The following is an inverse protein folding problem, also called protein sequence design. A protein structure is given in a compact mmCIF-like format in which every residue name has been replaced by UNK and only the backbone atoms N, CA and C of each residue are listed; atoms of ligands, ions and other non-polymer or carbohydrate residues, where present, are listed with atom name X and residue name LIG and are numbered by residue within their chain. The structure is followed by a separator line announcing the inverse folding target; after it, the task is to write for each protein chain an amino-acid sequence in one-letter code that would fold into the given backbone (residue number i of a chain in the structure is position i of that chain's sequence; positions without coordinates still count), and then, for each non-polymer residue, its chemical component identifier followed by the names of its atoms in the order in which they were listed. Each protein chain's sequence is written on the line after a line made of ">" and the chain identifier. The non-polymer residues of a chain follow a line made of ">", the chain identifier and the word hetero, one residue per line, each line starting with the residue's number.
data_IF_235321800564
#
_entry.id   IF_235321800564
#
_cell.length_a   1.000
_cell.length_b   1.000
_cell.length_c   1.000
_cell.angle_alpha   90.00
_cell.angle_beta   90.00
_cell.angle_gamma   90.00
#
_symmetry.space_group_name_H-M   'P 1'
#
loop_
_entity.id
_entity.type
_entity.pdbx_description
1 polymer ?
#
# COMPACT_ATOMS: atom_id res chain seq x y z
N UNK A 1 -42.56 65.58 20.32
CA UNK A 1 -42.52 64.46 20.94
C UNK A 1 -41.30 63.54 20.04
N UNK A 2 -39.97 62.99 20.52
CA UNK A 2 -38.71 62.35 19.94
C UNK A 2 -38.40 62.56 19.01
N UNK A 3 -36.99 63.37 18.19
CA UNK A 3 -35.60 62.68 18.63
C UNK A 3 -35.47 61.59 18.39
N UNK A 4 -34.63 60.70 17.23
CA UNK A 4 -33.07 61.06 17.19
C UNK A 4 -32.62 60.56 15.59
N UNK A 5 -31.57 60.98 15.05
CA UNK A 5 -30.58 60.77 14.25
C UNK A 5 -30.24 58.81 14.20
N UNK A 6 -30.15 58.66 13.16
CA UNK A 6 -29.38 57.48 12.80
C UNK A 6 -28.92 56.73 11.77
N UNK A 7 -27.67 57.23 10.76
CA UNK A 7 -26.81 56.55 9.66
C UNK A 7 -26.65 55.25 9.76
N UNK A 8 -26.96 54.40 8.89
CA UNK A 8 -26.22 53.16 8.35
C UNK A 8 -26.05 53.11 7.42
N UNK A 9 -24.54 52.50 7.18
CA UNK A 9 -23.67 52.12 6.42
C UNK A 9 -24.18 51.33 5.25
N UNK A 10 -24.25 51.07 4.28
CA UNK A 10 -23.84 50.09 3.04
C UNK A 10 -22.77 49.42 3.38
N UNK A 11 -22.79 47.89 3.47
CA UNK A 11 -21.29 47.23 3.72
C UNK A 11 -21.66 46.19 1.93
N UNK A 12 -20.39 46.13 1.20
CA UNK A 12 -21.11 44.86 0.03
C UNK A 12 -20.60 43.77 1.14
N UNK A 13 -21.64 42.60 0.51
CA UNK A 13 -21.04 41.45 -0.71
C UNK A 13 -22.31 40.92 -1.87
N UNK A 14 -21.79 40.19 -2.73
CA UNK A 14 -22.49 39.68 -4.08
C UNK A 14 -21.55 39.40 -4.69
N UNK A 15 -20.91 38.39 -4.56
CA UNK A 15 -20.01 37.94 -6.00
C UNK A 15 -21.21 36.72 -6.45
N UNK A 16 -21.62 36.53 -7.18
CA UNK A 16 -22.03 35.77 -8.36
C UNK A 16 -21.91 34.56 -8.57
N UNK A 17 -21.84 33.17 -7.94
CA UNK A 17 -21.31 31.83 -8.60
C UNK A 17 -22.11 31.33 -9.06
N UNK A 18 -21.91 31.65 -10.47
CA UNK A 18 -22.58 30.80 -11.86
C UNK A 18 -22.29 29.21 -11.68
N UNK A 19 -23.21 28.70 -11.20
CA UNK A 19 -23.12 27.05 -12.01
C UNK A 19 -23.03 27.36 -13.00
N UNK A 20 -22.60 26.74 -14.16
CA UNK A 20 -22.40 26.31 -15.68
C UNK A 20 -22.58 24.91 -15.72
N UNK A 21 -23.44 24.61 -15.90
CA UNK A 21 -23.92 22.98 -16.20
C UNK A 21 -22.55 22.45 -16.97
N UNK A 22 -22.05 21.31 -16.65
CA UNK A 22 -20.78 20.28 -17.27
C UNK A 22 -22.05 19.32 -18.15
N UNK A 23 -21.48 19.50 -19.73
CA UNK A 23 -22.17 18.59 -20.19
C UNK A 23 -21.74 17.26 -20.56
N UNK A 24 -22.27 15.50 -19.97
CA UNK A 24 -21.73 14.30 -20.52
C UNK A 24 -21.37 14.38 -21.88
N UNK A 25 -19.95 13.94 -22.16
CA UNK A 25 -19.22 13.64 -23.26
C UNK A 25 -19.59 12.35 -23.51
N UNK A 26 -20.27 11.52 -23.97
CA UNK A 26 -20.37 10.25 -24.40
C UNK A 26 -19.47 9.84 -25.64
N UNK A 27 -18.37 9.71 -24.80
CA UNK A 27 -16.91 8.66 -26.42
C UNK A 27 -17.69 7.15 -26.15
N UNK A 28 -17.89 6.79 -27.54
CA UNK A 28 -18.60 5.66 -28.22
C UNK A 28 -17.11 4.50 -27.73
N UNK A 29 -16.53 3.99 -26.96
CA UNK A 29 -15.88 3.02 -26.17
C UNK A 29 -15.64 2.86 -25.23
N UNK A 30 -16.30 1.21 -25.01
CA UNK A 30 -16.82 1.06 -23.35
C UNK A 30 -15.36 1.17 -22.10
N UNK A 31 -14.60 2.11 -22.37
CA UNK A 31 -13.76 2.16 -21.29
C UNK A 31 -14.42 4.14 -20.61
N UNK A 32 -14.73 3.89 -19.05
CA UNK A 32 -15.62 4.50 -18.14
C UNK A 32 -14.14 5.39 -18.19
N UNK A 33 -14.12 6.90 -18.67
CA UNK A 33 -12.99 7.37 -18.34
C UNK A 33 -12.87 7.95 -17.04
N UNK A 34 -12.53 8.00 -15.86
CA UNK A 34 -11.88 7.73 -14.40
C UNK A 34 -11.53 9.07 -14.90
N UNK A 35 -11.82 10.27 -14.05
CA UNK A 35 -11.04 11.91 -13.78
C UNK A 35 -10.08 11.33 -12.43
N UNK A 36 -8.82 11.44 -13.09
CA UNK A 36 -7.44 10.91 -12.71
C UNK A 36 -6.64 12.51 -12.10
N UNK A 37 -6.60 12.49 -10.99
CA UNK A 37 -5.81 13.79 -10.73
C UNK A 37 -4.36 13.34 -10.03
N UNK A 38 -3.62 13.76 -10.37
CA UNK A 38 -1.93 14.03 -9.31
C UNK A 38 -2.17 15.15 -8.46
N UNK A 39 -2.05 14.37 -7.30
CA UNK A 39 -2.14 15.40 -6.02
C UNK A 39 -0.61 15.82 -5.69
N UNK A 40 -0.16 17.00 -6.09
CA UNK A 40 1.10 17.68 -5.58
C UNK A 40 1.03 17.87 -3.98
N UNK A 41 1.41 17.25 -3.45
CA UNK A 41 1.84 17.36 -2.10
C UNK A 41 1.48 19.23 -1.58
N UNK A 42 1.06 19.86 -0.78
CA UNK A 42 0.55 20.56 -0.18
C UNK A 42 0.87 20.76 1.06
N UNK A 43 1.33 22.03 1.25
CA UNK A 43 1.63 22.84 2.76
C UNK A 43 0.65 23.11 3.43
N UNK A 44 0.24 21.54 4.31
CA UNK A 44 -1.73 21.80 4.77
C UNK A 44 -0.72 22.73 6.64
N UNK A 45 -1.48 23.44 6.96
CA UNK A 45 -0.59 24.44 8.03
C UNK A 45 -0.29 22.85 9.14
N UNK A 46 0.82 23.24 10.08
CA UNK A 46 1.20 22.67 10.82
C UNK A 46 0.43 22.05 11.93
N UNK A 47 -0.41 20.69 11.62
CA UNK A 47 -0.96 19.89 12.25
C UNK A 47 0.18 19.24 13.41
N UNK A 48 0.12 19.26 14.85
CA UNK A 48 1.57 19.04 15.36
C UNK A 48 2.08 17.59 14.97
N UNK A 49 2.91 16.91 15.04
CA UNK A 49 3.42 15.61 14.73
C UNK A 49 2.34 14.38 15.24
N UNK A 50 1.81 14.60 16.64
CA UNK A 50 0.68 13.88 16.88
C UNK A 50 -0.52 13.54 16.30
N UNK A 51 -0.53 14.56 15.71
CA UNK A 51 -2.07 14.19 13.84
C UNK A 51 -1.63 13.57 13.26
N UNK A 52 -0.03 13.43 12.48
CA UNK A 52 -0.11 12.97 11.58
C UNK A 52 0.77 11.36 11.40
N UNK A 53 0.02 10.78 10.62
CA UNK A 53 0.31 9.42 10.24
C UNK A 53 1.43 9.38 9.36
N UNK A 54 2.63 8.36 9.71
CA UNK A 54 3.57 8.37 8.97
C UNK A 54 3.09 6.87 8.32
N UNK A 55 2.65 6.57 6.68
CA UNK A 55 2.51 5.04 6.03
C UNK A 55 3.78 5.00 5.29
N UNK A 56 4.35 4.37 5.75
CA UNK A 56 5.49 3.73 4.67
C UNK A 56 4.99 2.02 3.95
N UNK A 57 5.62 2.09 2.82
CA UNK A 57 5.59 1.40 1.60
C UNK A 57 6.07 0.41 0.79
N UNK A 58 5.77 -0.71 0.63
CA UNK A 58 7.36 -1.38 -0.53
C UNK A 58 5.71 -2.50 -1.04
N UNK A 59 6.65 -2.84 -2.55
CA UNK A 59 5.95 -3.71 -3.04
C UNK A 59 6.69 -4.18 -3.95
N UNK A 60 6.71 -5.78 -4.28
CA UNK A 60 7.02 -5.93 -5.33
C UNK A 60 8.44 -6.19 -5.05
N UNK A 61 9.10 -6.58 -4.06
CA UNK A 61 10.48 -6.19 -3.43
C UNK A 61 11.31 -7.42 -4.13
N UNK A 62 10.61 -8.75 -4.39
CA UNK A 62 11.43 -9.96 -4.76
C UNK A 62 12.40 -10.48 -4.52
N UNK A 63 13.12 -10.04 -3.42
CA UNK A 63 13.58 -10.53 -2.23
C UNK A 63 14.68 -9.77 -2.71
N UNK A 64 14.97 -8.80 -3.59
CA UNK A 64 16.38 -8.07 -3.05
C UNK A 64 17.12 -7.32 -2.22
N UNK A 65 17.53 -8.16 -1.27
CA UNK A 65 18.02 -8.28 -0.46
C UNK A 65 19.26 -7.08 -0.06
N UNK A 66 20.61 -7.23 -1.46
CA UNK A 66 21.18 -5.81 -1.51
C UNK A 66 20.72 -5.38 -2.80
N UNK A 67 21.56 -3.85 -3.26
CA UNK A 67 21.17 -3.63 -4.06
C UNK A 67 21.67 -4.01 -5.26
N UNK A 68 21.19 -3.49 -6.90
CA UNK A 68 21.30 -4.55 -8.08
C UNK A 68 22.82 -4.04 -8.79
N UNK A 69 23.72 -3.43 -7.51
CA UNK A 69 25.51 -3.35 -7.93
C UNK A 69 25.45 -2.96 -9.51
N UNK A 70 23.44 -2.26 -9.68
CA UNK A 70 24.17 -1.64 -11.15
C UNK A 70 25.60 -0.24 -11.51
N UNK A 71 25.98 -0.16 -12.73
CA UNK A 71 26.81 0.65 -12.83
C UNK A 71 26.09 1.81 -12.55
N UNK A 72 24.96 2.17 -13.33
CA UNK A 72 24.53 3.32 -12.92
C UNK A 72 23.60 3.52 -11.55
N UNK A 73 23.39 4.34 -10.62
CA UNK A 73 22.10 4.21 -9.66
C UNK A 73 21.74 3.10 -9.09
N UNK A 74 22.80 2.44 -8.60
CA UNK A 74 22.91 0.94 -7.50
C UNK A 74 22.11 0.77 -6.45
N UNK A 75 20.98 1.46 -6.40
CA UNK A 75 19.37 2.19 -5.84
C UNK A 75 19.31 0.62 -5.03
N UNK A 76 18.85 0.35 -4.06
CA UNK A 76 17.77 -0.49 -3.58
C UNK A 76 18.77 -1.80 -2.32
N UNK A 77 17.80 -2.55 -2.18
CA UNK A 77 18.77 -3.53 -1.13
C UNK A 77 17.20 -3.25 0.23
N UNK A 78 16.89 -4.56 0.49
CA UNK A 78 16.14 -4.78 1.34
C UNK A 78 16.85 -4.54 3.04
N UNK A 79 18.26 -4.39 2.65
CA UNK A 79 19.26 -4.17 3.83
C UNK A 79 19.07 -2.59 4.30
N UNK A 80 19.39 -1.78 3.16
CA UNK A 80 18.91 -0.24 3.04
C UNK A 80 17.48 0.50 3.51
N UNK A 81 16.43 -0.29 3.20
CA UNK A 81 15.16 -0.29 3.64
C UNK A 81 14.86 -0.64 4.69
N UNK A 82 15.33 -1.70 5.37
CA UNK A 82 15.19 -1.70 6.87
C UNK A 82 15.98 -0.65 7.97
N UNK A 83 16.98 -0.42 7.36
CA UNK A 83 17.53 1.33 8.14
C UNK A 83 16.43 2.32 7.73
N UNK A 84 16.40 3.00 6.88
CA UNK A 84 14.98 3.78 6.28
C UNK A 84 14.32 3.74 7.07
N UNK A 85 13.34 2.45 7.46
CA UNK A 85 11.81 2.26 7.96
C UNK A 85 12.14 2.16 9.36
N UNK A 86 13.35 1.97 9.55
CA UNK A 86 13.77 2.16 11.36
C UNK A 86 13.95 2.98 11.64
N UNK A 87 14.96 4.44 10.82
CA UNK A 87 14.72 5.89 10.78
C UNK A 87 13.25 6.44 11.03
N UNK A 88 12.12 6.32 10.10
CA UNK A 88 11.26 7.25 10.23
C UNK A 88 10.43 6.31 10.85
N UNK A 89 10.65 5.00 11.57
CA UNK A 89 9.65 4.68 12.65
C UNK A 89 9.70 5.72 14.18
N UNK A 90 11.37 5.88 13.97
CA UNK A 90 11.99 6.56 15.39
C UNK A 90 11.60 7.94 15.32
N UNK A 91 11.27 8.88 13.94
CA UNK A 91 10.87 9.82 14.04
C UNK A 91 9.25 10.24 13.91
N UNK A 92 8.41 9.05 13.65
CA UNK A 92 6.99 9.30 14.03
C UNK A 92 6.74 8.56 14.85
N UNK A 93 6.14 8.76 15.59
CA UNK A 93 5.56 8.13 17.04
C UNK A 93 4.35 7.27 15.99
N UNK A 94 3.34 7.65 15.36
CA UNK A 94 2.56 7.25 14.56
C UNK A 94 2.99 6.57 13.40
N UNK A 95 3.29 5.81 12.73
CA UNK A 95 3.78 5.04 11.90
C UNK A 95 3.40 3.42 11.55
N UNK A 96 2.94 3.49 10.60
CA UNK A 96 2.52 2.06 9.77
C UNK A 96 3.21 1.54 8.74
N UNK A 97 3.73 0.38 8.78
CA UNK A 97 4.48 -0.14 7.45
C UNK A 97 3.60 -0.93 6.58
N UNK A 98 3.70 -1.35 5.02
CA UNK A 98 3.20 -1.83 4.89
C UNK A 98 3.79 -2.48 3.70
N UNK A 99 3.48 -3.97 2.77
CA UNK A 99 4.12 -4.61 1.64
C UNK A 99 2.94 -4.99 1.59
N UNK A 100 2.89 -4.31 -0.43
CA UNK A 100 1.54 -4.90 -0.94
C UNK A 100 2.06 -6.33 -1.87
N UNK A 101 2.89 -7.10 -1.83
CA UNK A 101 3.32 -8.45 -2.13
C UNK A 101 3.95 -8.91 -2.94
N UNK A 102 4.70 -9.71 -3.62
CA UNK A 102 5.73 -10.22 -4.78
C UNK A 102 7.09 -9.93 -3.86
N UNK A 103 7.10 -10.40 -2.33
CA UNK A 103 7.98 -10.76 -1.59
C UNK A 103 8.65 -11.51 -2.49
N UNK A 104 8.72 -12.72 -2.40
CA UNK A 104 9.84 -13.83 -3.24
C UNK A 104 9.37 -13.37 -4.71
N UNK A 105 10.35 -14.02 -5.42
CA UNK A 105 10.69 -14.12 -6.98
C UNK A 105 9.84 -15.92 -6.63
N UNK A 106 9.39 -15.87 -8.16
CA UNK A 106 8.46 -17.36 -8.36
C UNK A 106 9.26 -18.55 -8.31
N UNK A 107 10.91 -18.55 -8.43
CA UNK A 107 11.25 -19.85 -8.34
C UNK A 107 12.66 -19.95 -7.21
N UNK A 108 12.38 -18.97 -6.14
CA UNK A 108 13.48 -19.03 -5.05
C UNK A 108 13.58 -20.00 -4.21
N UNK A 109 15.38 -20.50 -3.97
CA UNK A 109 16.00 -21.58 -3.39
C UNK A 109 15.46 -21.17 -2.09
N UNK A 110 15.38 -22.35 -1.34
CA UNK A 110 14.95 -22.45 0.10
C UNK A 110 15.62 -21.71 1.41
N UNK A 111 17.17 -21.66 0.43
CA UNK A 111 18.11 -20.60 1.70
C UNK A 111 17.95 -19.28 0.97
N UNK A 112 17.61 -18.82 0.04
CA UNK A 112 17.09 -17.73 -0.26
C UNK A 112 15.75 -17.49 0.47
N UNK A 113 14.65 -17.97 0.26
CA UNK A 113 13.30 -17.75 1.01
C UNK A 113 13.64 -17.65 2.46
N UNK A 114 14.35 -18.01 3.39
CA UNK A 114 15.25 -18.04 4.56
C UNK A 114 15.24 -16.62 5.00
N UNK A 115 16.47 -16.56 4.40
CA UNK A 115 17.31 -14.89 3.97
C UNK A 115 15.99 -14.28 4.17
N UNK A 116 15.07 -14.09 3.03
CA UNK A 116 14.24 -12.56 2.78
C UNK A 116 13.32 -12.67 3.83
N UNK A 117 12.93 -14.37 4.28
CA UNK A 117 12.02 -14.61 5.84
C UNK A 117 12.34 -13.71 6.92
N UNK A 118 13.90 -13.75 7.15
CA UNK A 118 14.75 -13.41 7.98
C UNK A 118 14.42 -11.80 8.00
N UNK A 119 14.83 -11.33 6.85
CA UNK A 119 14.76 -10.00 6.36
C UNK A 119 13.72 -8.91 6.86
N UNK A 120 12.45 -9.82 6.36
CA UNK A 120 10.98 -9.10 6.47
C UNK A 120 10.73 -9.16 7.82
N UNK A 121 11.07 -9.94 8.72
CA UNK A 121 10.94 -9.56 10.14
C UNK A 121 11.83 -8.91 10.93
N UNK A 122 13.15 -8.69 10.51
CA UNK A 122 14.14 -7.26 10.62
C UNK A 122 13.24 -6.25 10.66
N UNK A 123 12.71 -6.14 9.51
CA UNK A 123 11.75 -4.68 9.06
C UNK A 123 10.88 -4.50 10.10
N UNK A 124 10.12 -5.90 10.25
CA UNK A 124 8.87 -5.50 11.11
C UNK A 124 7.66 -4.82 10.47
N UNK A 125 7.25 -5.58 9.52
CA UNK A 125 6.02 -4.80 8.75
C UNK A 125 4.79 -4.91 9.25
N UNK A 126 3.90 -3.72 9.83
CA UNK A 126 2.72 -3.56 9.96
C UNK A 126 1.44 -4.64 9.68
N UNK A 127 1.84 -5.07 8.53
CA UNK A 127 0.84 -5.61 7.45
C UNK A 127 1.62 -6.04 6.08
N UNK A 128 1.29 -7.57 5.66
CA UNK A 128 2.03 -7.49 4.25
C UNK A 128 0.99 -8.97 3.63
N UNK A 129 0.54 -8.01 2.11
CA UNK A 129 -0.34 -8.58 1.11
C UNK A 129 1.09 -10.18 0.88
N UNK A 130 0.23 -11.65 0.68
CA UNK A 130 0.61 -12.08 -0.60
C UNK A 130 0.26 -12.28 -1.88
N UNK A 131 1.62 -11.98 -2.81
CA UNK A 131 0.72 -11.74 -4.29
C UNK A 131 0.89 -13.17 -4.57
N UNK A 132 0.62 -13.13 -6.15
CA UNK A 132 0.54 -14.09 -7.07
C UNK A 132 1.59 -15.26 -6.69
N UNK A 133 3.04 -14.23 -6.36
CA UNK A 133 4.43 -15.54 -6.60
C UNK A 133 4.58 -16.28 -5.64
N UNK A 134 4.07 -15.17 -4.15
CA UNK A 134 4.18 -15.75 -2.98
C UNK A 134 3.46 -16.56 -2.89
N UNK A 135 1.53 -16.79 -3.74
CA UNK A 135 0.74 -17.60 -2.61
C UNK A 135 1.29 -18.79 -3.83
N UNK A 136 1.64 -19.28 -5.04
CA UNK A 136 2.14 -20.20 -5.61
C UNK A 136 3.46 -20.63 -5.30
N UNK A 137 4.33 -20.10 -4.63
CA UNK A 137 5.42 -20.42 -4.45
C UNK A 137 5.73 -21.60 -3.52
N UNK A 138 6.13 -22.89 -3.40
CA UNK A 138 6.16 -24.11 -2.90
C UNK A 138 6.26 -23.69 -1.09
N UNK A 139 7.33 -23.32 -1.19
CA UNK A 139 7.46 -23.07 0.28
C UNK A 139 7.19 -21.94 0.97
N UNK A 140 6.07 -20.91 0.61
CA UNK A 140 4.73 -19.82 1.63
C UNK A 140 3.74 -20.91 2.22
N UNK A 141 3.05 -22.01 1.46
CA UNK A 141 2.15 -22.56 2.91
C UNK A 141 2.83 -23.28 3.91
N UNK A 142 3.93 -23.67 3.32
CA UNK A 142 4.53 -24.76 4.58
C UNK A 142 5.40 -24.12 5.13
N UNK A 143 5.80 -22.63 4.84
CA UNK A 143 7.20 -22.30 5.84
C UNK A 143 6.81 -20.73 6.14
N UNK A 144 6.83 -20.04 4.68
CA UNK A 144 6.58 -18.27 4.66
C UNK A 144 5.53 -18.02 5.54
N UNK A 145 4.17 -18.41 5.63
CA UNK A 145 2.96 -18.03 5.87
C UNK A 145 3.02 -18.22 7.27
N UNK A 146 3.71 -18.48 8.15
CA UNK A 146 4.48 -19.44 9.58
C UNK A 146 5.15 -19.02 9.90
N UNK A 147 6.16 -17.98 9.65
CA UNK A 147 7.34 -17.28 10.01
C UNK A 147 7.04 -16.30 11.15
N UNK A 148 6.06 -15.82 11.22
CA UNK A 148 5.80 -14.51 11.98
C UNK A 148 5.58 -13.36 11.42
N UNK A 149 5.95 -13.55 9.61
CA UNK A 149 5.45 -12.25 9.28
C UNK A 149 4.03 -11.73 8.73
N UNK A 150 3.27 -10.61 9.32
CA UNK A 150 2.42 -10.20 10.00
C UNK A 150 1.64 -10.59 8.23
N UNK A 151 1.13 -11.13 7.71
CA UNK A 151 0.51 -11.39 6.62
C UNK A 151 -0.88 -11.44 6.40
N UNK A 152 -1.86 -10.67 6.00
CA UNK A 152 -2.67 -9.89 5.72
C UNK A 152 -3.92 -10.74 4.88
N UNK A 153 -4.63 -11.77 5.30
CA UNK A 153 -5.22 -12.69 4.32
C UNK A 153 -6.04 -12.01 3.58
N UNK A 154 -6.00 -12.23 1.72
CA UNK A 154 -6.97 -11.52 1.17
C UNK A 154 -8.01 -12.88 0.69
N UNK A 155 -8.44 -11.96 -0.64
CA UNK A 155 -9.84 -12.74 -1.29
C UNK A 155 -9.38 -14.21 -1.72
N UNK A 156 -8.35 -14.56 -1.32
CA UNK A 156 -7.22 -16.10 -1.83
C UNK A 156 -7.69 -17.02 -0.47
N UNK A 157 -8.20 -18.30 -0.89
CA UNK A 157 -8.01 -19.42 0.06
C UNK A 157 -7.60 -21.01 -0.57
N UNK A 158 -6.76 -21.98 0.03
CA UNK A 158 -6.71 -23.05 -0.27
C UNK A 158 -8.19 -23.51 -1.14
N UNK A 159 -8.15 -24.11 -1.67
CA UNK A 159 -9.14 -25.07 -2.47
C UNK A 159 -9.93 -25.79 -1.70
N UNK A 160 -8.95 -26.62 -0.87
CA UNK A 160 -9.79 -27.38 0.33
C UNK A 160 -10.87 -26.61 1.24
N UNK A 161 -10.82 -25.33 1.09
CA UNK A 161 -11.88 -24.32 2.01
C UNK A 161 -12.48 -23.80 1.02
N UNK A 162 -13.17 -24.26 -0.44
CA UNK A 162 -14.06 -23.75 -0.97
C UNK A 162 -15.19 -23.07 -0.12
N UNK A 163 -16.17 -23.75 0.82
CA UNK A 163 -17.03 -23.79 1.17
C UNK A 163 -16.90 -22.99 2.63
N UNK A 164 -15.44 -22.21 3.12
CA UNK A 164 -15.81 -21.15 3.79
C UNK A 164 -16.70 -20.03 3.45
N UNK A 165 -17.07 -19.40 3.88
CA UNK A 165 -17.64 -18.05 3.51
C UNK A 165 -16.64 -16.87 3.23
N UNK A 166 -16.58 -16.21 1.95
CA UNK A 166 -15.59 -15.27 2.16
C UNK A 166 -14.83 -14.46 3.55
N UNK A 167 -13.94 -15.16 3.96
CA UNK A 167 -13.70 -14.41 5.05
C UNK A 167 -12.61 -13.18 5.01
N UNK A 168 -13.61 -12.65 5.31
CA UNK A 168 -13.25 -10.98 4.82
C UNK A 168 -12.56 -10.49 6.00
N UNK A 169 -11.13 -10.71 5.56
CA UNK A 169 -9.85 -10.38 7.35
C UNK A 169 -9.75 -8.79 7.22
N UNK A 170 -9.64 -7.98 7.94
CA UNK A 170 -9.12 -6.84 8.42
C UNK A 170 -8.41 -7.05 9.96
N UNK A 171 -7.23 -5.90 9.56
CA UNK A 171 -6.35 -5.26 10.69
C UNK A 171 -7.11 -3.87 11.09
N UNK A 172 -6.92 -4.29 12.53
CA UNK A 172 -7.33 -2.56 12.85
C UNK A 172 -5.97 -2.18 13.81
N UNK A 173 -6.04 -0.65 14.02
CA UNK A 173 -5.21 0.40 14.19
C UNK A 173 -5.89 1.77 15.19
N UNK A 174 -5.35 1.83 15.89
CA UNK A 174 -5.70 3.17 16.46
C UNK A 174 -4.70 4.35 16.23
N UNK A 175 -4.56 5.18 15.81
CA UNK A 175 -3.55 6.24 15.27
C UNK A 175 -4.14 7.44 15.46
N UNK A 176 -3.30 8.42 16.11
CA UNK A 176 -3.89 9.61 15.78
C UNK A 176 -5.37 10.28 16.20
N UNK A 177 -6.10 9.40 17.50
CA UNK A 177 -7.37 9.65 17.41
C UNK A 177 -8.29 8.77 16.39
N UNK A 178 -7.74 8.27 15.08
CA UNK A 178 -8.34 7.89 14.12
C UNK A 178 -8.24 6.17 14.36
N UNK A 179 -9.48 5.35 13.70
CA UNK A 179 -9.40 3.95 14.32
C UNK A 179 -9.53 3.48 12.32
N UNK A 180 -8.28 2.98 12.37
CA UNK A 180 -7.71 2.38 11.00
C UNK A 180 -8.20 0.99 10.77
N UNK A 181 -8.62 0.68 9.75
CA UNK A 181 -9.07 -0.89 9.20
C UNK A 181 -8.08 -1.13 7.92
N UNK A 182 -7.40 -2.06 7.60
CA UNK A 182 -6.55 -2.39 7.00
C UNK A 182 -7.20 -3.37 6.15
N UNK A 183 -7.25 -4.22 4.87
CA UNK A 183 -7.86 -4.91 4.30
C UNK A 183 -6.97 -5.10 3.33
N UNK A 184 -6.96 -6.31 2.72
CA UNK A 184 -5.84 -7.15 1.41
C UNK A 184 -7.07 -7.78 0.29
N UNK A 185 -6.30 -7.63 -0.34
CA UNK A 185 -7.02 -8.18 -2.25
C UNK A 185 -6.26 -8.41 -3.21
N UNK A 186 -5.99 -9.21 -3.74
CA UNK A 186 -5.91 -9.43 -5.22
C UNK A 186 -6.78 -9.71 -6.12
N UNK A 187 -5.81 -9.10 -7.52
CA UNK A 187 -6.84 -9.26 -8.54
C UNK A 187 -6.76 -10.60 -9.05
N UNK A 188 -7.79 -11.29 -9.65
CA UNK A 188 -7.95 -12.61 -10.28
C UNK A 188 -7.55 -12.29 -11.68
N UNK A 189 -6.97 -11.41 -12.42
CA UNK A 189 -6.23 -11.71 -13.64
C UNK A 189 -4.79 -11.75 -13.37
N UNK A 190 -4.26 -11.43 -12.11
CA UNK A 190 -2.55 -11.98 -11.67
C UNK A 190 -2.14 -13.35 -12.24
N UNK A 191 -3.20 -14.14 -11.95
CA UNK A 191 -3.12 -15.58 -12.05
C UNK A 191 -3.27 -16.02 -13.25
N UNK A 192 -3.73 -15.03 -14.32
CA UNK A 192 -3.82 -15.60 -15.67
C UNK A 192 -2.58 -16.06 -16.10
N UNK A 193 -1.27 -16.01 -15.96
CA UNK A 193 -0.17 -16.00 -16.54
C UNK A 193 0.35 -17.41 -15.97
N UNK A 194 -0.46 -18.14 -15.12
CA UNK A 194 0.17 -19.24 -14.12
C UNK A 194 -0.20 -20.25 -15.03
N UNK A 195 0.21 -21.96 -14.88
CA UNK A 195 -0.55 -22.86 -15.17
C UNK A 195 -1.41 -23.55 -14.54
N UNK A 196 -2.41 -23.55 -15.08
CA UNK A 196 -3.80 -23.98 -14.46
C UNK A 196 -3.61 -24.96 -13.49
N UNK A 197 -3.01 -25.91 -13.44
CA UNK A 197 -3.08 -26.86 -12.39
C UNK A 197 -2.48 -26.50 -10.85
N UNK A 198 -1.71 -25.38 -11.14
CA UNK A 198 -1.56 -24.26 -9.87
C UNK A 198 -2.07 -23.78 -9.60
N UNK A 199 -2.92 -22.78 -10.23
CA UNK A 199 -4.13 -21.48 -10.12
C UNK A 199 -5.22 -22.75 -9.47
N UNK A 200 -6.00 -23.70 -9.97
CA UNK A 200 -6.68 -24.70 -9.25
C UNK A 200 -6.65 -25.19 -8.08
N UNK A 201 -5.50 -25.11 -7.62
CA UNK A 201 -5.23 -25.12 -5.53
C UNK A 201 -6.25 -24.29 -5.03
N UNK A 202 -5.90 -23.32 -5.23
CA UNK A 202 -6.82 -21.61 -4.95
C UNK A 202 -8.12 -21.86 -5.18
N UNK A 203 -8.77 -20.93 -4.55
CA UNK A 203 -10.34 -20.14 -4.44
C UNK A 203 -10.24 -18.82 -4.31
N UNK A 204 -10.19 -18.35 -5.50
CA UNK A 204 -10.20 -16.73 -5.75
C UNK A 204 -11.52 -16.46 -5.60
N UNK A 205 -11.89 -15.84 -4.38
CA UNK A 205 -13.42 -15.06 -4.36
C UNK A 205 -12.99 -13.62 -5.18
N UNK A 206 -14.47 -13.47 -6.03
CA UNK A 206 -14.42 -12.28 -7.00
C UNK A 206 -14.26 -10.93 -5.78
N UNK A 207 -13.07 -9.85 -6.53
CA UNK A 207 -12.73 -8.82 -5.86
C UNK A 207 -13.85 -8.22 -5.67
N UNK A 208 -15.11 -7.70 -6.24
CA UNK A 208 -16.64 -7.15 -6.09
C UNK A 208 -17.41 -7.72 -4.88
N UNK A 209 -17.40 -9.19 -5.10
CA UNK A 209 -18.27 -9.97 -3.71
C UNK A 209 -17.54 -10.06 -2.58
N UNK A 210 -15.70 -9.79 -2.54
CA UNK A 210 -15.03 -10.18 -1.36
C UNK A 210 -15.55 -8.65 -0.82
N UNK A 211 -15.47 -7.78 -1.57
CA UNK A 211 -15.69 -5.77 -0.88
C UNK A 211 -16.68 -5.60 -0.68
N UNK A 212 -17.56 -5.80 -0.87
CA UNK A 212 -19.19 -6.01 -0.67
C UNK A 212 -19.61 -6.40 0.71
N UNK A 213 -19.16 -7.86 0.85
CA UNK A 213 -19.38 -8.47 2.21
C UNK A 213 -18.47 -7.94 2.86
N UNK A 214 -17.26 -7.11 2.52
CA UNK A 214 -16.08 -6.24 3.80
C UNK A 214 -17.47 -5.23 4.58
N UNK A 215 -18.26 -4.48 3.07
CA UNK A 215 -19.19 -3.29 3.67
C UNK A 215 -20.23 -3.37 3.96
N UNK A 216 -20.83 -4.19 3.74
CA UNK A 216 -22.03 -5.09 4.35
C UNK A 216 -21.93 -5.06 5.93
N UNK A 217 -21.16 -6.41 6.66
CA UNK A 217 -20.19 -6.23 7.74
C UNK A 217 -20.18 -5.12 9.05
N UNK A 218 -20.27 -3.85 7.73
CA UNK A 218 -19.77 -2.37 8.82
C UNK A 218 -18.92 -2.58 10.07
N UNK A 219 -17.71 -2.20 10.11
CA UNK A 219 -16.84 -2.40 11.20
C UNK A 219 -16.73 -0.79 11.79
N UNK A 220 -16.40 -0.81 12.85
CA UNK A 220 -16.17 0.69 13.59
C UNK A 220 -15.05 1.39 13.56
N UNK A 221 -14.96 1.57 11.99
CA UNK A 221 -13.36 2.38 11.62
C UNK A 221 -13.86 3.80 10.96
N UNK A 222 -12.35 4.58 11.05
CA UNK A 222 -13.15 5.76 10.66
C UNK A 222 -11.87 5.93 9.39
N UNK A 223 -11.25 5.15 9.22
CA UNK A 223 -10.32 5.56 7.77
C UNK A 223 -9.68 4.06 7.05
N UNK A 224 -9.94 3.69 6.10
CA UNK A 224 -9.71 2.12 5.33
C UNK A 224 -8.43 2.50 4.19
N UNK A 225 -7.55 1.15 4.41
CA UNK A 225 -6.59 1.67 4.07
C UNK A 225 -6.69 0.03 3.05
N UNK A 226 -6.20 -0.02 1.77
CA UNK A 226 -6.57 -1.65 0.72
C UNK A 226 -5.17 -1.88 0.84
N UNK A 227 -4.13 -2.85 1.19
CA UNK A 227 -3.18 -3.29 0.20
C UNK A 227 -3.74 -3.75 -0.54
N UNK A 228 -3.40 -3.41 -2.13
CA UNK A 228 -3.91 -4.78 -3.34
C UNK A 228 -2.80 -5.04 -4.19
N UNK A 229 -3.12 -6.40 -4.70
CA UNK A 229 -1.96 -6.99 -5.43
C UNK A 229 -3.07 -7.37 -6.92
N UNK A 230 -3.58 -6.12 -7.48
CA UNK A 230 -4.19 -6.38 -8.96
C UNK A 230 -3.72 -5.31 -10.21
N UNK A 231 -2.85 -4.72 -9.51
CA UNK A 231 -2.11 -3.68 -11.01
C UNK A 231 -2.71 -2.43 -10.59
N UNK A 232 -2.13 -1.49 -11.24
CA UNK A 232 -2.77 0.27 -11.08
C UNK A 232 -4.13 0.32 -11.65
N UNK A 233 -4.44 -0.56 -12.79
CA UNK A 233 -6.05 -0.17 -13.26
C UNK A 233 -7.29 -0.98 -12.75
N UNK A 234 -7.02 -2.37 -12.23
CA UNK A 234 -7.70 -2.57 -11.22
C UNK A 234 -7.82 -1.70 -9.80
N UNK A 235 -6.92 -1.14 -9.55
CA UNK A 235 -6.65 -0.01 -8.35
C UNK A 235 -7.67 0.99 -8.25
N UNK A 236 -7.95 1.50 -9.76
CA UNK A 236 -8.44 2.84 -10.01
C UNK A 236 -9.90 2.44 -10.33
N UNK A 237 -10.43 1.11 -10.88
CA UNK A 237 -11.89 0.32 -11.03
C UNK A 237 -11.82 0.54 -9.55
N UNK A 238 -11.17 -0.02 -8.71
CA UNK A 238 -11.81 -0.58 -7.15
C UNK A 238 -12.19 0.97 -6.73
N UNK A 239 -11.12 1.68 -6.64
CA UNK A 239 -11.10 3.42 -6.10
C UNK A 239 -12.50 4.15 -6.45
N UNK A 240 -12.56 4.20 -7.87
CA UNK A 240 -13.74 4.64 -8.45
C UNK A 240 -15.08 3.83 -7.79
N UNK A 241 -15.38 2.06 -8.02
CA UNK A 241 -16.27 1.89 -7.63
C UNK A 241 -16.91 1.50 -6.20
N UNK A 242 -15.54 1.45 -4.93
CA UNK A 242 -15.94 1.66 -3.59
C UNK A 242 -14.83 2.95 -2.93
N UNK A 243 -16.19 3.98 -3.18
CA UNK A 243 -15.39 5.53 -2.35
C UNK A 243 -15.04 5.34 -1.10
N UNK A 244 -15.64 4.38 -0.27
CA UNK A 244 -15.39 4.33 1.29
C UNK A 244 -14.32 3.63 1.43
N UNK A 245 -13.20 3.17 0.34
CA UNK A 245 -11.77 3.34 0.31
C UNK A 245 -10.84 4.42 0.58
N UNK A 246 -10.10 4.68 1.44
CA UNK A 246 -9.22 6.32 1.54
C UNK A 246 -7.82 6.23 1.02
N UNK A 247 -7.04 4.97 1.15
CA UNK A 247 -5.74 4.83 0.86
C UNK A 247 -5.61 3.15 0.05
N UNK A 248 -5.39 3.43 -1.02
CA UNK A 248 -4.64 1.74 -1.60
C UNK A 248 -3.51 1.94 -1.89
N UNK A 249 -2.84 0.69 -1.18
CA UNK A 249 -1.32 0.56 -1.21
C UNK A 249 -1.17 -0.57 -2.72
N UNK A 250 -0.97 0.17 -4.19
CA UNK A 250 -0.86 -0.61 -5.40
C UNK A 250 0.36 -1.80 -5.07
N UNK A 251 0.36 -2.91 -6.14
CA UNK A 251 1.35 -3.40 -5.86
C UNK A 251 0.82 -4.72 -7.12
N UNK A 252 2.06 -5.36 -7.93
CA UNK A 252 1.79 -6.56 -9.06
C UNK A 252 2.21 -5.91 -9.91
N UNK A 253 1.96 -5.15 -10.65
CA UNK A 253 2.88 -4.22 -12.07
C UNK A 253 3.93 -3.19 -11.48
N UNK A 254 4.78 -2.75 -11.35
CA UNK A 254 5.83 -2.31 -10.85
C UNK A 254 5.40 -0.66 -11.40
N UNK A 255 4.62 0.10 -10.83
CA UNK A 255 4.79 1.48 -11.15
C UNK A 255 5.98 2.41 -10.21
N UNK A 256 6.69 3.08 -11.01
CA UNK A 256 6.89 4.42 -10.00
C UNK A 256 6.11 5.11 -10.11
N UNK A 257 5.83 5.60 -8.96
CA UNK A 257 4.51 6.98 -8.78
C UNK A 257 4.93 7.75 -7.65
N UNK A 258 5.86 8.85 -8.81
CA UNK A 258 6.49 9.77 -7.64
C UNK A 258 5.36 10.93 -7.03
N UNK A 259 4.55 10.87 -7.68
CA UNK A 259 3.33 11.48 -6.85
C UNK A 259 1.73 10.91 -7.13
N UNK A 260 1.35 10.54 -5.52
CA UNK A 260 -0.48 10.16 -5.85
C UNK A 260 -0.97 10.50 -6.29
N UNK A 261 -1.70 9.54 -6.93
CA UNK A 261 -2.80 9.71 -7.97
C UNK A 261 -4.17 9.58 -7.17
N UNK A 262 -5.23 10.27 -7.38
CA UNK A 262 -6.49 10.67 -6.42
C UNK A 262 -7.69 10.42 -7.90
N UNK A 263 -8.53 9.24 -7.31
CA UNK A 263 -9.76 9.01 -8.13
C UNK A 263 -10.91 9.70 -6.53
N UNK A 264 -11.76 10.54 -6.83
CA UNK A 264 -12.39 11.23 -5.96
C UNK A 264 -11.81 11.30 -4.59
N UNK A 265 -12.11 10.50 -3.50
CA UNK A 265 -11.30 10.76 -2.54
C UNK A 265 -10.28 10.03 -1.86
N UNK A 266 -10.27 8.62 -2.84
CA UNK A 266 -9.26 7.65 -2.37
C UNK A 266 -8.01 7.94 -3.00
N UNK A 267 -6.93 8.34 -2.08
CA UNK A 267 -5.52 8.12 -2.53
C UNK A 267 -5.03 6.37 -2.76
N UNK A 268 -3.89 6.59 -3.94
CA UNK A 268 -3.65 5.65 -4.75
C UNK A 268 -2.04 5.70 -4.34
N UNK A 269 -1.47 4.83 -4.25
CA UNK A 269 0.26 5.17 -4.27
C UNK A 269 1.21 3.94 -4.84
N UNK A 270 1.89 3.93 -4.82
CA UNK A 270 3.34 2.81 -5.05
C UNK A 270 4.36 2.88 -5.21
N UNK A 271 5.08 2.21 -5.17
CA UNK A 271 7.04 2.17 -4.83
C UNK A 271 7.78 1.59 -5.80
N UNK A 272 6.74 1.20 -6.79
CA UNK A 272 8.09 0.43 -8.26
C UNK A 272 8.03 -0.58 -7.73
N UNK A 273 9.26 -1.61 -7.64
CA UNK A 273 10.16 -3.09 -7.57
C UNK A 273 11.09 -2.92 -6.53
N UNK A 274 11.54 -4.21 -6.42
CA UNK A 274 13.15 -4.59 -5.79
C UNK A 274 13.41 -4.11 -4.61
N UNK A 275 12.62 -3.43 -4.08
CA UNK A 275 13.03 -2.08 -2.82
C UNK A 275 13.98 -1.08 -3.33
N UNK A 276 13.95 -0.71 -4.64
CA UNK A 276 14.79 0.36 -4.80
C UNK A 276 14.06 1.85 -4.26
N UNK A 277 13.37 2.17 -4.19
CA UNK A 277 12.48 3.31 -2.90
C UNK A 277 11.70 2.50 -1.88
N UNK A 278 11.78 3.18 -1.09
CA UNK A 278 10.73 2.69 -0.27
C UNK A 278 9.54 4.28 0.09
N UNK A 279 8.04 3.76 -0.60
CA UNK A 279 7.06 4.88 -0.23
C UNK A 279 6.72 5.16 1.10
N UNK A 280 6.40 7.16 1.59
CA UNK A 280 6.64 7.38 2.50
C UNK A 280 5.56 8.78 2.06
N UNK A 281 4.14 8.43 3.15
CA UNK A 281 3.22 9.29 2.65
C UNK A 281 2.91 9.58 4.18
N UNK A 282 2.58 11.14 4.75
CA UNK A 282 2.31 11.67 5.68
C UNK A 282 0.99 11.56 5.46
N UNK A 283 0.56 11.38 6.20
CA UNK A 283 -1.12 11.72 6.23
C UNK A 283 -0.99 12.63 7.68
N UNK A 284 -1.95 14.03 7.19
CA UNK A 284 -2.50 14.84 8.32
C UNK A 284 -4.50 14.72 8.66
N UNK A 285 -4.54 14.24 10.13
CA UNK A 285 -5.65 14.21 10.10
C UNK A 285 -6.20 15.63 11.54
N UNK A 286 -6.88 16.17 10.76
CA UNK A 286 -8.26 17.28 11.58
C UNK A 286 -8.75 17.05 12.66
N UNK A 287 -9.29 17.68 13.95
CA UNK A 287 -10.51 17.30 14.70
C UNK A 287 -11.31 16.54 14.46
N UNK A 288 -11.85 16.67 13.06
CA UNK A 288 -13.31 15.87 12.45
C UNK A 288 -12.46 14.46 11.99
N UNK A 289 -11.66 14.45 11.99
CA UNK A 289 -10.93 13.14 11.27
C UNK A 289 -10.59 13.32 9.59
N UNK A 290 -11.14 14.82 9.18
CA UNK A 290 -10.48 14.82 7.43
C UNK A 290 -9.33 14.57 7.46
N UNK A 291 -9.22 13.99 6.41
CA UNK A 291 -7.44 13.24 5.75
C UNK A 291 -6.67 14.53 4.93
N UNK A 292 -5.53 14.93 4.86
CA UNK A 292 -4.88 15.39 3.68
C UNK A 292 -3.58 14.77 3.77
N UNK A 293 -2.90 14.76 2.33
CA UNK A 293 -1.70 14.88 2.64
C UNK A 293 -0.61 15.78 2.88
N UNK A 294 0.14 15.60 4.26
CA UNK A 294 1.06 16.62 4.50
C UNK A 294 2.43 16.84 3.23
N UNK A 295 2.84 15.20 3.40
CA UNK A 295 4.17 14.86 2.54
C UNK A 295 4.20 13.33 1.64
N UNK A 296 4.64 13.57 0.78
CA UNK A 296 4.57 12.07 -0.11
C UNK A 296 6.30 12.04 -0.54
N UNK A 297 6.48 11.22 -0.53
CA UNK A 297 8.18 10.89 -1.05
C UNK A 297 8.36 9.26 -1.11
N UNK A 298 8.75 9.29 -2.98
CA UNK A 298 9.74 7.55 -3.09
C UNK A 298 11.18 7.82 -2.56
N UNK A 299 11.53 7.63 -1.33
CA UNK A 299 12.91 8.08 -1.67
C UNK A 299 13.58 6.72 -1.93
N UNK A 300 14.35 7.20 -2.42
CA UNK A 300 15.37 5.68 -3.64
C UNK A 300 16.28 5.58 -2.38
N UNK A 301 16.97 4.26 -2.44
CA UNK A 301 17.61 3.49 -1.64
C UNK A 301 19.28 3.80 -2.14
N UNK A 302 19.28 4.55 -1.77
CA UNK A 302 21.41 4.97 -2.37
C UNK A 302 22.23 4.75 -1.14
N UNK A 303 23.46 4.74 -1.73
CA UNK A 303 24.32 4.39 -1.06
C UNK A 303 24.56 5.55 0.42
N UNK A 304 24.13 6.94 0.71
CA UNK A 304 24.08 6.90 1.87
C UNK A 304 23.39 6.57 2.78
N UNK A 305 22.82 6.02 2.66
CA UNK A 305 21.80 4.92 3.45
C UNK A 305 22.88 4.00 4.22
N UNK A 306 22.73 3.74 5.25
CA UNK A 306 23.29 2.59 6.09
C UNK A 306 23.28 1.31 5.85
N UNK A 307 23.79 0.59 5.39
CA UNK A 307 23.37 -0.91 5.48
C UNK A 307 22.59 -1.56 6.65
N UNK A 308 21.66 -2.60 7.71
CA UNK A 308 20.79 -2.27 8.86
C UNK A 308 21.85 -3.74 8.80
N UNK A 309 22.85 -3.67 10.20
CA UNK A 309 23.77 -4.93 10.21
C UNK A 309 23.85 -6.10 10.83
N UNK A 310 22.10 -6.10 11.24
CA UNK A 310 21.48 -7.07 11.48
C UNK A 310 21.18 -8.09 10.11
N UNK A 311 20.70 -6.94 8.77
CA UNK A 311 20.27 -7.93 7.58
C UNK A 311 21.93 -8.00 6.72
N UNK A 312 22.92 -7.64 7.45
CA UNK A 312 24.07 -7.76 6.61
C UNK A 312 24.57 -8.91 6.84
N UNK A 313 24.58 -9.48 8.27
CA UNK A 313 24.49 -10.34 8.74
C UNK A 313 24.05 -11.68 8.20
N UNK A 314 22.65 -11.85 7.95
CA UNK A 314 21.55 -12.74 7.62
C UNK A 314 22.07 -12.81 5.79
N UNK A 315 22.58 -11.72 5.50
CA UNK A 315 22.55 -11.74 3.87
C UNK A 315 24.37 -12.75 3.60
N UNK A 316 25.04 -12.39 4.69
CA UNK A 316 26.38 -12.93 4.70
C UNK A 316 26.08 -14.61 5.17
N UNK A 317 25.24 -14.85 6.00
CA UNK A 317 25.21 -16.28 6.29
C UNK A 317 24.51 -17.34 5.04
N UNK A 318 23.44 -16.55 4.36
CA UNK A 318 22.96 -16.92 3.34
C UNK A 318 23.86 -17.21 2.05
N UNK A 319 24.71 -15.79 1.60
CA UNK A 319 26.00 -16.38 0.60
C UNK A 319 26.98 -17.60 1.03
N UNK A 320 27.24 -17.64 2.19
CA UNK A 320 27.81 -18.93 2.66
C UNK A 320 27.20 -19.98 2.66
N UNK A 321 25.97 -20.07 2.58
CA UNK A 321 25.24 -21.52 3.00
C UNK A 321 24.94 -21.75 1.26
N UNK A 322 24.72 -20.85 0.01
CA UNK A 322 24.68 -20.99 -1.17
C UNK A 322 25.77 -21.11 -1.87
N UNK A 323 27.32 -21.04 -1.41
CA UNK A 323 28.64 -21.51 -1.87
C UNK A 323 28.98 -22.97 -1.46
N UNK A 324 28.72 -23.20 -0.53
CA UNK A 324 28.36 -24.51 -0.04
C UNK A 324 28.08 -25.56 -0.91
N UNK A 325 26.91 -25.11 -1.53
CA UNK A 325 25.94 -26.35 -2.47
C UNK A 325 26.57 -25.90 -3.81
N UNK A 326 27.25 -25.04 -4.06
CA UNK A 326 27.68 -25.35 -5.80
C UNK A 326 29.43 -25.68 -6.48
N UNK A 327 29.55 -26.28 -5.10
CA UNK A 327 30.59 -27.36 -4.95
C UNK A 327 30.30 -28.54 -4.79
#
# INVERSE_FOLDING_TARGET
>A
MKIIHATVLVLMVSFPVLYADVPAVISSSGAVQVMVEQVPAQEVAAAGLSRQLAVLFTNSTNGALESCGCKSNPNGGLDRAATYIALIRKKYQQCLVFDSGDMLPPYAPAAFVDAVTQVYKRIRYDAVIAGDQDLLHPSFQQKVARSGIPFLPSNIAPRAKKNAPAHVSARYYKKCGVRIAVIALNGADTFDYYPVPMVEKLHITPADAYLEEFFKRRKNYDFLILLSHGGLDFDKRIAHDYPGINLIISGHNPVHMPVPLRIGKTIIVQSGRGAREVGKLILSFDPEKNVSIADYDLRPLTEDIVVDNAVKEIIKKYKKTSQKRSL
#
